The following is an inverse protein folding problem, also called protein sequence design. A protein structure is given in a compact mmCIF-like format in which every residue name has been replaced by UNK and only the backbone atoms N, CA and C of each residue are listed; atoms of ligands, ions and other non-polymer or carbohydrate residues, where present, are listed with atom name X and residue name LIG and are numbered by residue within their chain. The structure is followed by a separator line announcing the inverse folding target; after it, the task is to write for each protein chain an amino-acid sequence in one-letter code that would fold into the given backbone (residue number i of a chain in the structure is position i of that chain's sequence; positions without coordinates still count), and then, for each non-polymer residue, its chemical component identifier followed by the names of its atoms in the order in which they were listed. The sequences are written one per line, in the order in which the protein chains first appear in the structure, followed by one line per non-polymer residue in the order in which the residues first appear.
data_IF_875898973416
#
_entry.id   IF_875898973416
#
_cell.length_a   1.000
_cell.length_b   1.000
_cell.length_c   1.000
_cell.angle_alpha   90.00
_cell.angle_beta   90.00
_cell.angle_gamma   90.00
#
_symmetry.space_group_name_H-M   'P 1'
#
loop_
_entity.id
_entity.type
_entity.pdbx_description
1 polymer ?
#
# COMPACT_ATOMS: atom_id res chain seq x y z
N UNK A 1 12.32 9.70 -14.72
CA UNK A 1 10.79 9.39 -14.09
C UNK A 1 9.98 10.12 -14.12
N UNK A 2 8.44 10.32 -14.21
CA UNK A 2 7.60 11.26 -14.14
C UNK A 2 7.85 12.52 -12.79
N UNK A 3 8.60 12.57 -11.89
CA UNK A 3 9.28 13.10 -10.85
C UNK A 3 7.66 13.14 -10.07
N UNK A 4 6.60 12.24 -10.24
CA UNK A 4 6.28 11.89 -9.00
C UNK A 4 5.58 10.34 -8.66
N UNK A 5 5.31 10.16 -7.56
CA UNK A 5 4.20 8.79 -7.75
C UNK A 5 3.06 8.82 -8.41
N UNK A 6 3.48 7.51 -8.84
CA UNK A 6 2.33 6.91 -9.96
C UNK A 6 1.56 6.00 -9.84
N UNK A 7 1.65 4.93 -8.56
CA UNK A 7 1.16 4.30 -8.15
C UNK A 7 0.21 3.81 -7.40
N UNK A 8 -0.84 4.66 -7.62
CA UNK A 8 -1.91 5.68 -6.71
C UNK A 8 -2.68 4.01 -6.90
N UNK A 9 -3.33 3.66 -7.63
CA UNK A 9 -4.70 2.37 -7.24
C UNK A 9 -3.72 1.12 -6.97
N UNK A 10 -2.43 1.24 -6.21
CA UNK A 10 -1.54 -0.31 -5.53
C UNK A 10 -2.07 0.37 -4.08
N UNK A 11 -1.85 1.59 -3.67
CA UNK A 11 -2.26 2.17 -2.06
C UNK A 11 -3.65 1.42 -1.59
N UNK A 12 -5.04 1.73 -2.34
CA UNK A 12 -6.04 1.45 -1.72
C UNK A 12 -6.13 -0.54 -2.06
N UNK A 13 -5.84 -0.68 -3.04
CA UNK A 13 -5.47 -2.33 -4.12
C UNK A 13 -5.04 -3.05 -2.42
N UNK A 14 -4.03 -2.73 -2.14
CA UNK A 14 -2.79 -3.52 -1.03
C UNK A 14 -3.36 -3.62 0.52
N UNK A 15 -4.56 -2.52 0.78
CA UNK A 15 -4.75 -1.91 2.03
C UNK A 15 -6.15 -3.17 1.90
N UNK A 16 -6.53 -3.15 0.95
CA UNK A 16 -8.38 -4.43 0.92
C UNK A 16 -7.63 -5.69 0.69
N UNK A 17 -6.67 -5.81 -0.01
CA UNK A 17 -6.08 -7.17 -0.16
C UNK A 17 -5.43 -7.84 1.33
N UNK A 18 -5.22 -7.15 1.88
CA UNK A 18 -4.38 -7.51 3.66
C UNK A 18 -5.70 -7.69 4.19
N UNK A 19 -6.71 -6.64 4.37
CA UNK A 19 -7.99 -6.54 5.10
C UNK A 19 -8.90 -7.77 4.98
N UNK A 20 -8.48 -8.23 3.61
CA UNK A 20 -9.56 -9.71 3.38
C UNK A 20 -8.69 -10.60 4.19
N UNK A 21 -7.20 -10.81 3.94
CA UNK A 21 -6.56 -11.73 4.15
C UNK A 21 -6.39 -12.00 5.95
N UNK A 22 -6.52 -10.85 6.46
CA UNK A 22 -7.25 -10.77 7.91
C UNK A 22 -8.54 -11.12 8.45
N UNK A 23 -9.39 -11.03 7.52
CA UNK A 23 -10.58 -11.58 8.07
C UNK A 23 -11.02 -12.90 7.63
N UNK A 24 -10.34 -13.66 6.55
CA UNK A 24 -10.07 -15.11 6.46
C UNK A 24 -8.95 -15.20 7.92
N UNK A 25 -8.40 -14.70 8.37
CA UNK A 25 -7.42 -15.62 9.42
C UNK A 25 -8.54 -15.22 10.69
N UNK A 26 -9.81 -14.61 10.61
CA UNK A 26 -10.33 -14.47 11.79
C UNK A 26 -9.82 -13.36 12.77
N UNK A 27 -9.52 -12.55 12.08
CA UNK A 27 -8.63 -11.48 13.04
C UNK A 27 -8.62 -10.20 12.31
N UNK A 28 -10.02 -9.55 11.74
CA UNK A 28 -10.51 -8.54 11.23
C UNK A 28 -9.75 -7.35 11.68
N UNK A 29 -8.83 -6.43 10.54
CA UNK A 29 -8.19 -5.10 10.80
C UNK A 29 -8.48 -4.25 9.45
N UNK A 30 -8.56 -2.88 10.18
CA UNK A 30 -8.70 -2.00 8.99
C UNK A 30 -7.06 -1.33 8.60
N UNK A 31 -6.48 -1.00 8.20
CA UNK A 31 -5.02 -1.18 7.12
C UNK A 31 -5.36 0.10 6.00
N UNK A 32 -4.36 1.19 6.37
CA UNK A 32 -3.82 2.03 5.57
C UNK A 32 -2.49 1.92 4.63
N UNK A 33 -2.53 1.58 3.59
CA UNK A 33 -1.50 1.90 2.55
C UNK A 33 -0.84 2.93 1.84
N UNK A 34 0.37 3.22 2.26
CA UNK A 34 1.07 4.60 1.19
C UNK A 34 2.33 4.21 0.65
N UNK A 35 2.55 4.88 -0.53
CA UNK A 35 3.40 4.76 -1.30
C UNK A 35 4.40 5.44 -0.76
N UNK A 36 5.55 4.97 -0.10
CA UNK A 36 6.67 5.69 0.62
C UNK A 36 7.87 6.61 -0.42
N UNK A 37 8.00 5.44 -1.89
CA UNK A 37 9.02 5.43 -2.75
C UNK A 37 8.57 5.12 -4.07
N UNK A 38 9.10 5.10 -5.15
CA UNK A 38 8.18 5.21 -6.48
C UNK A 38 9.54 5.27 -7.48
N UNK A 39 9.64 4.23 -8.16
CA UNK A 39 10.54 4.01 -9.69
C UNK A 39 10.61 5.62 -10.77
N UNK A 40 8.84 5.82 -10.46
CA UNK A 40 8.81 7.34 -11.47
C UNK A 40 9.35 8.50 -10.99
N UNK A 41 9.84 8.40 -9.40
CA UNK A 41 10.86 9.70 -8.62
C UNK A 41 12.43 9.31 -8.75
N UNK A 42 12.94 8.17 -9.20
CA UNK A 42 13.70 7.88 -9.92
C UNK A 42 14.57 6.91 -8.68
N UNK A 43 14.07 6.22 -8.11
CA UNK A 43 14.48 4.96 -6.97
C UNK A 43 14.88 3.37 -7.85
N UNK A 44 15.23 2.60 -7.05
CA UNK A 44 14.90 1.39 -7.31
C UNK A 44 13.87 0.57 -7.70
N UNK A 45 12.77 0.99 -6.69
CA UNK A 45 11.82 -0.01 -6.56
C UNK A 45 10.42 1.11 -5.79
N UNK A 46 9.73 0.67 -6.25
CA UNK A 46 8.35 1.01 -5.14
C UNK A 46 8.21 0.73 -3.70
N UNK A 47 8.19 1.34 -2.73
CA UNK A 47 7.79 1.22 -1.39
C UNK A 47 6.48 1.25 -0.87
N UNK A 48 6.00 0.71 -0.41
CA UNK A 48 4.50 0.63 0.51
C UNK A 48 5.01 0.20 2.33
N UNK A 49 4.30 1.53 2.31
CA UNK A 49 4.43 1.05 4.49
C UNK A 49 2.48 0.77 4.42
N UNK A 50 2.43 -0.08 5.29
CA UNK A 50 1.40 -0.41 5.54
C UNK A 50 0.63 -0.26 7.57
N UNK A 51 -0.09 0.02 7.81
CA UNK A 51 -0.51 0.44 9.27
C UNK A 51 -1.69 0.34 9.40
N UNK A 52 -2.67 -0.18 10.67
CA UNK A 52 -3.01 -1.01 11.18
C UNK A 52 -3.89 1.42 10.91
N UNK A 53 -5.49 1.00 11.04
CA UNK A 53 -6.20 2.05 10.84
C UNK A 53 -6.47 2.04 12.80
N UNK A 54 -6.43 3.15 13.31
CA UNK A 54 -6.98 3.43 15.03
C UNK A 54 -8.20 3.27 15.20
#
# INVERSE_FOLDING_TARGET
GAGRKLCYMFAPWLAGALEFVCAQQGAPRMLASREVQCVAEGHDFCLFEVTPVA
#
